data_IF_153699123614
#
_entry.id   IF_153699123614
#
_cell.length_a   1.000
_cell.length_b   1.000
_cell.length_c   1.000
_cell.angle_alpha   90.00
_cell.angle_beta   90.00
_cell.angle_gamma   90.00
#
_symmetry.space_group_name_H-M   'P 1'
#
loop_
_entity.id
_entity.type
_entity.pdbx_description
1 polymer ?
#
# COMPACT_ATOMS: atom_id res chain seq x y z
N UNK A 1 -7.05 -4.98 19.62
CA UNK A 1 -7.24 -4.48 18.15
C UNK A 1 -6.62 -5.25 16.92
N UNK A 2 -7.23 -5.39 15.96
CA UNK A 2 -6.31 -5.94 14.73
C UNK A 2 -6.07 -4.59 13.99
N UNK A 3 -4.87 -4.62 13.22
CA UNK A 3 -4.31 -3.54 12.45
C UNK A 3 -3.54 -3.80 11.11
N UNK A 4 -3.96 -5.00 10.82
CA UNK A 4 -3.22 -5.39 9.96
C UNK A 4 -4.11 -6.59 9.10
N UNK A 5 -3.73 -6.80 7.59
CA UNK A 5 -4.25 -7.63 7.25
C UNK A 5 -3.63 -8.73 5.64
N UNK A 6 -3.35 -9.74 5.87
CA UNK A 6 -2.31 -10.26 5.06
C UNK A 6 -3.04 -10.95 3.88
N UNK A 7 -2.58 -10.84 3.27
CA UNK A 7 -3.11 -11.30 1.57
C UNK A 7 -2.21 -12.14 1.26
N UNK A 8 -3.03 -14.15 0.91
CA UNK A 8 -2.19 -15.14 1.05
C UNK A 8 -1.07 -15.22 -0.43
N UNK A 9 -0.35 -15.80 -0.28
CA UNK A 9 0.58 -15.95 -1.79
C UNK A 9 -0.28 -16.51 -2.74
N UNK A 10 -1.02 -17.45 -1.93
CA UNK A 10 -1.95 -18.53 -3.22
C UNK A 10 -3.07 -17.53 -4.63
N UNK A 11 -3.40 -16.26 -3.70
CA UNK A 11 -3.96 -14.97 -4.45
C UNK A 11 -2.83 -14.38 -5.85
N UNK A 12 -1.75 -14.22 -4.96
CA UNK A 12 -0.78 -13.53 -5.29
C UNK A 12 -0.17 -13.70 -6.07
N UNK A 13 0.54 -15.19 -6.29
CA UNK A 13 0.80 -15.82 -7.44
C UNK A 13 0.29 -15.66 -8.63
N UNK A 14 -1.07 -16.15 -8.92
CA UNK A 14 -2.02 -16.04 -9.80
C UNK A 14 -2.54 -14.99 -10.29
N UNK A 15 -2.06 -13.95 -9.68
CA UNK A 15 -2.96 -12.59 -10.46
C UNK A 15 -2.85 -12.41 -11.64
N UNK A 16 -2.01 -12.98 -13.11
CA UNK A 16 -2.16 -12.37 -14.30
C UNK A 16 -2.88 -13.89 -14.86
N UNK A 17 -3.13 -14.80 -14.53
CA UNK A 17 -3.27 -16.17 -14.97
C UNK A 17 -4.93 -16.26 -15.03
N UNK A 18 -5.19 -15.44 -13.57
CA UNK A 18 -6.99 -16.30 -12.87
C UNK A 18 -7.63 -14.67 -12.72
N UNK A 19 -8.26 -14.38 -13.08
CA UNK A 19 -9.08 -13.04 -12.97
C UNK A 19 -9.90 -13.05 -12.08
N UNK A 20 -10.22 -13.96 -11.45
CA UNK A 20 -10.74 -14.39 -10.27
C UNK A 20 -10.31 -14.25 -8.64
N UNK A 21 -8.95 -14.18 -8.78
CA UNK A 21 -7.98 -14.32 -7.75
C UNK A 21 -7.57 -12.19 -8.26
N UNK A 22 -7.52 -11.56 -8.98
CA UNK A 22 -7.79 -10.28 -9.11
C UNK A 22 -8.90 -9.58 -8.49
N UNK A 23 -10.21 -10.41 -8.92
CA UNK A 23 -11.18 -9.71 -8.45
C UNK A 23 -11.32 -9.73 -6.78
N UNK A 24 -10.67 -11.27 -6.21
CA UNK A 24 -10.62 -11.58 -4.60
C UNK A 24 -9.69 -10.38 -4.07
N UNK A 25 -8.26 -10.19 -4.58
CA UNK A 25 -7.37 -9.37 -4.27
C UNK A 25 -7.73 -7.87 -4.19
N UNK A 26 -8.47 -7.42 -5.14
CA UNK A 26 -9.20 -6.39 -5.32
C UNK A 26 -10.07 -5.47 -4.05
N UNK A 27 -11.16 -6.78 -3.98
CA UNK A 27 -12.06 -6.94 -2.89
C UNK A 27 -11.75 -6.40 -1.64
N UNK A 28 -9.98 -7.65 -1.08
CA UNK A 28 -9.84 -7.71 0.28
C UNK A 28 -9.17 -6.41 0.82
N UNK A 29 -8.41 -6.04 -0.58
CA UNK A 29 -7.74 -4.57 -0.54
C UNK A 29 -8.75 -3.79 -0.16
N UNK A 30 -9.37 -3.29 -0.91
CA UNK A 30 -11.18 -2.49 -0.52
C UNK A 30 -11.84 -2.86 1.22
N UNK A 31 -11.90 -3.82 1.40
CA UNK A 31 -12.49 -4.01 2.37
C UNK A 31 -11.12 -3.34 3.90
N UNK A 32 -10.08 -3.78 3.61
CA UNK A 32 -8.81 -3.46 4.27
C UNK A 32 -8.82 -1.71 4.66
N UNK A 33 -8.86 -1.05 2.86
CA UNK A 33 -9.35 0.51 3.68
C UNK A 33 -10.37 0.94 3.91
N UNK A 34 -11.80 0.41 4.21
CA UNK A 34 -12.64 0.29 4.55
C UNK A 34 -13.08 0.14 6.09
N UNK A 35 -12.12 -0.96 6.44
CA UNK A 35 -11.54 -1.25 7.98
C UNK A 35 -10.47 -0.33 8.53
N UNK A 36 -10.12 0.62 7.77
CA UNK A 36 -8.75 1.15 8.11
C UNK A 36 -7.67 0.52 8.58
N UNK A 37 -7.32 -0.34 7.67
CA UNK A 37 -6.28 -1.91 8.18
C UNK A 37 -5.43 -1.73 7.26
N UNK A 38 -3.52 -1.80 7.55
CA UNK A 38 -3.26 -2.07 6.50
C UNK A 38 -2.66 -3.08 5.81
N UNK A 39 -2.84 -3.33 4.76
CA UNK A 39 -3.07 -4.06 3.90
C UNK A 39 -1.16 -5.17 3.75
N UNK A 40 -1.17 -6.42 3.68
CA UNK A 40 0.41 -6.66 3.29
C UNK A 40 -0.14 -7.82 2.03
N UNK A 41 0.36 -7.53 0.62
CA UNK A 41 0.38 -8.70 -0.24
C UNK A 41 1.45 -9.61 -0.20
N UNK A 42 1.02 -11.29 0.53
CA UNK A 42 2.63 -11.83 0.31
C UNK A 42 2.93 -13.13 -0.53
N UNK A 43 4.23 -12.94 -1.03
CA UNK A 43 4.31 -14.16 -2.44
C UNK A 43 4.83 -13.27 -3.79
N UNK A 44 5.37 -11.76 -3.34
CA UNK A 44 5.15 -10.90 -4.40
C UNK A 44 6.70 -11.61 -5.30
N UNK A 45 6.69 -12.05 -6.10
CA UNK A 45 7.73 -12.32 -7.22
C UNK A 45 8.31 -11.27 -8.66
N UNK A 46 7.20 -11.18 -8.80
CA UNK A 46 7.16 -10.63 -10.15
C UNK A 46 7.15 -8.92 -10.56
N UNK A 47 7.46 -8.24 -11.02
CA UNK A 47 7.20 -7.11 -10.86
C UNK A 47 5.69 -6.31 -11.64
N UNK A 48 5.14 -7.32 -11.83
CA UNK A 48 4.02 -7.26 -12.53
C UNK A 48 2.89 -7.33 -11.37
N UNK A 49 3.20 -8.16 -10.65
CA UNK A 49 2.13 -8.33 -9.07
C UNK A 49 2.71 -7.24 -8.30
N UNK A 50 3.58 -6.61 -8.16
CA UNK A 50 4.04 -5.26 -7.67
C UNK A 50 3.28 -4.30 -7.75
N UNK A 51 3.06 -3.89 -9.03
CA UNK A 51 2.57 -2.90 -9.80
C UNK A 51 0.54 -3.17 -9.69
N UNK A 52 0.34 -4.03 -9.84
CA UNK A 52 -0.61 -4.91 -9.37
C UNK A 52 -1.29 -4.38 -8.29
N UNK A 53 -0.36 -4.45 -7.06
CA UNK A 53 -0.53 -4.38 -5.54
C UNK A 53 -0.51 -2.97 -5.38
N UNK A 54 0.12 -2.16 -6.05
CA UNK A 54 0.95 -0.71 -5.81
C UNK A 54 -0.49 0.09 -6.47
N UNK A 55 -0.72 0.03 -7.65
CA UNK A 55 -2.36 0.68 -8.52
C UNK A 55 -3.17 0.36 -7.54
N UNK A 56 -3.59 -1.22 -6.52
CA UNK A 56 -4.55 -1.19 -5.53
C UNK A 56 -4.30 -0.50 -4.14
N UNK A 57 -3.24 0.14 -3.83
CA UNK A 57 -2.84 1.15 -2.75
C UNK A 57 -2.73 0.14 -1.84
N UNK A 58 -2.28 -0.92 -2.09
CA UNK A 58 -1.92 -1.54 -0.84
C UNK A 58 0.09 -1.16 -0.42
N UNK A 59 -0.32 -0.82 0.77
CA UNK A 59 0.82 -0.61 1.81
C UNK A 59 1.61 -1.45 1.97
N UNK A 60 1.76 -2.55 2.24
CA UNK A 60 3.14 -3.27 2.39
C UNK A 60 2.98 -4.38 1.54
N UNK A 61 4.49 -4.95 1.03
CA UNK A 61 4.41 -6.48 0.11
C UNK A 61 5.50 -7.39 1.11
N UNK A 62 4.97 -8.60 0.55
CA UNK A 62 6.44 -9.62 0.80
C UNK A 62 6.31 -10.05 -0.04
N UNK A 63 7.77 -10.50 -0.71
CA UNK A 63 8.07 -11.56 -1.61
C UNK A 63 9.47 -11.53 -2.42
N UNK A 64 9.87 -12.91 -2.57
CA UNK A 64 11.06 -13.27 -3.50
C UNK A 64 11.35 -11.55 -4.16
N UNK A 65 11.09 -11.09 -4.92
CA UNK A 65 10.85 -10.01 -5.77
C UNK A 65 12.12 -9.31 -4.85
N UNK A 66 11.68 -8.70 -2.99
CA UNK A 66 12.22 -7.96 -2.34
C UNK A 66 13.59 -9.08 -2.14
N UNK A 67 13.66 -9.86 -1.50
CA UNK A 67 14.86 -10.42 -0.71
C UNK A 67 13.94 -11.94 -0.60
N UNK A 68 14.86 -12.64 -0.61
CA UNK A 68 14.97 -14.14 0.38
C UNK A 68 14.75 -14.41 1.39
N UNK A 69 14.28 -15.21 1.82
CA UNK A 69 14.68 -15.12 3.29
C UNK A 69 16.27 -15.55 3.70
N UNK A 70 16.83 -14.75 4.83
CA UNK A 70 18.21 -14.32 4.95
C UNK A 70 18.13 -15.03 6.78
N UNK A 71 19.60 -15.60 6.82
CA UNK A 71 20.26 -15.32 8.06
C UNK A 71 20.12 -14.17 8.62
N UNK A 72 20.16 -13.92 9.76
CA UNK A 72 19.86 -12.72 11.15
C UNK A 72 21.46 -12.06 10.57
N UNK A 73 22.07 -12.46 10.40
CA UNK A 73 23.61 -11.12 9.99
C UNK A 73 23.36 -11.03 8.73
N UNK A 74 22.63 -11.63 7.99
CA UNK A 74 23.13 -11.31 6.36
C UNK A 74 21.41 -10.30 6.26
N UNK A 75 20.30 -10.49 7.03
CA UNK A 75 19.44 -9.78 6.95
C UNK A 75 19.71 -8.54 7.59
N UNK A 76 20.55 -8.10 8.81
CA UNK A 76 21.12 -7.07 9.34
C UNK A 76 21.82 -6.28 8.34
N UNK A 77 22.56 -7.14 7.78
CA UNK A 77 23.83 -6.36 6.51
C UNK A 77 23.14 -5.73 5.26
N UNK A 78 21.62 -6.36 5.30
CA UNK A 78 21.03 -6.25 3.93
C UNK A 78 20.10 -4.28 4.38
N UNK A 79 19.22 -5.00 5.40
CA UNK A 79 18.43 -3.73 6.59
C UNK A 79 19.30 -2.39 6.52
N UNK A 80 20.80 -2.18 6.59
CA UNK A 80 22.07 -1.23 7.03
C UNK A 80 21.67 -0.63 5.57
N UNK A 81 22.32 -1.16 4.67
CA UNK A 81 22.19 -0.75 3.20
C UNK A 81 21.54 -0.27 2.71
N UNK A 82 20.05 -0.99 3.39
CA UNK A 82 18.65 -0.25 2.55
C UNK A 82 18.55 1.02 3.50
N UNK A 83 18.87 0.95 4.52
CA UNK A 83 19.03 2.41 5.61
C UNK A 83 19.72 3.34 5.06
N UNK A 84 21.12 3.11 4.15
CA UNK A 84 22.07 4.55 3.68
C UNK A 84 21.24 4.89 2.78
N UNK A 85 20.95 3.75 1.75
CA UNK A 85 20.37 3.99 0.22
C UNK A 85 18.98 5.19 0.89
N UNK A 86 18.25 4.55 1.67
CA UNK A 86 16.84 5.82 1.46
C UNK A 86 17.09 7.02 2.40
N UNK A 87 18.61 7.33 3.49
CA UNK A 87 19.14 8.53 3.77
C UNK A 87 19.39 9.21 2.77
N UNK A 88 20.11 8.64 1.82
CA UNK A 88 21.04 9.32 0.50
C UNK A 88 19.86 9.63 -0.26
N UNK A 89 18.87 9.01 -0.65
CA UNK A 89 17.48 9.77 -1.12
C UNK A 89 16.67 10.55 -0.37
N UNK A 90 16.59 11.15 0.65
CA UNK A 90 15.85 11.55 1.61
C UNK A 90 16.77 12.70 1.90
N UNK A 91 17.82 12.74 1.57
CA UNK A 91 18.46 14.11 1.55
C UNK A 91 18.77 14.70 3.19
N UNK A 92 19.29 14.40 4.33
CA UNK A 92 18.91 14.89 5.68
C UNK A 92 18.13 15.75 5.69
N UNK A 93 16.94 15.87 5.53
CA UNK A 93 15.93 16.44 5.65
C UNK A 93 14.81 15.40 6.69
N UNK A 94 14.54 15.92 7.67
CA UNK A 94 13.58 15.54 8.68
C UNK A 94 12.47 15.09 8.06
N UNK A 95 11.55 14.31 8.49
CA UNK A 95 10.31 14.50 8.71
C UNK A 95 9.18 15.73 8.73
N UNK A 96 9.30 16.47 7.95
CA UNK A 96 8.37 17.56 7.72
C UNK A 96 6.78 16.76 8.22
N UNK A 97 6.35 17.38 9.27
CA UNK A 97 4.87 16.98 9.08
C UNK A 97 4.25 17.50 7.68
N UNK A 98 3.39 16.59 6.90
CA UNK A 98 2.79 17.33 6.28
C UNK A 98 1.53 17.85 6.81
N UNK A 99 1.64 19.50 7.39
CA UNK A 99 0.70 20.51 7.92
C UNK A 99 -0.40 19.83 6.94
N UNK A 100 -2.02 19.01 6.77
CA UNK A 100 -2.97 19.22 6.19
C UNK A 100 -3.60 20.16 6.16
N UNK A 101 -3.33 20.85 5.61
CA UNK A 101 -3.96 21.87 5.42
C UNK A 101 -5.57 22.06 5.27
N UNK A 102 -6.30 23.05 6.22
CA UNK A 102 -7.76 23.36 6.10
C UNK A 102 -8.50 23.47 4.55
N UNK A 103 -8.92 22.66 4.10
CA UNK A 103 -9.57 22.90 2.90
C UNK A 103 -11.04 23.96 3.20
N UNK A 104 -11.51 25.05 2.53
CA UNK A 104 -12.02 25.85 2.55
C UNK A 104 -13.56 25.36 2.39
N UNK A 105 -14.68 25.11 3.66
CA UNK A 105 -16.06 25.03 3.26
C UNK A 105 -16.48 25.76 1.91
N UNK A 106 -16.69 25.07 0.40
CA UNK A 106 -17.65 25.85 -0.13
C UNK A 106 -18.98 25.57 0.10
N UNK A 107 -19.95 26.73 0.62
CA UNK A 107 -21.00 26.43 0.89
C UNK A 107 -22.15 26.53 -0.12
N UNK A 108 -22.96 25.30 -0.52
CA UNK A 108 -23.78 25.19 -1.65
C UNK A 108 -24.89 26.28 -1.69
N UNK A 109 -24.93 26.88 -3.30
CA UNK A 109 -25.90 27.46 -3.23
C UNK A 109 -27.35 26.88 -3.21
N UNK A 110 -28.11 28.10 -2.55
CA UNK A 110 -29.57 27.72 -1.92
C UNK A 110 -30.39 28.07 -2.91
N UNK A 111 -31.36 27.07 -3.20
CA UNK A 111 -32.24 27.26 -4.57
C UNK A 111 -33.27 27.64 -4.11
N UNK A 112 -33.38 29.44 -4.31
CA UNK A 112 -34.34 30.35 -4.52
C UNK A 112 -35.77 29.74 -5.03
N UNK A 113 -36.64 29.41 -4.50
CA UNK A 113 -37.60 29.42 -5.01
C UNK A 113 -39.07 30.49 -4.96
N UNK A 114 -38.90 31.37 -5.93
CA UNK A 114 -40.25 32.23 -6.01
C UNK A 114 -40.93 31.84 -6.58
N UNK A 115 -41.84 31.65 -7.18
CA UNK A 115 -43.41 31.65 -7.97
C UNK A 115 -43.74 32.95 -7.87
N UNK A 116 -44.30 33.43 -8.61
CA UNK A 116 -45.32 34.76 -9.35
C UNK A 116 -44.69 35.74 -9.35
#
# INVERSE_FOLDING_TARGET
PIDKLKIDREFIGDLQKDPDDAVIVETILAMARALQLRATGEGVEEPAQLRFLENHRCEEVQGFLLCRPLPADDCLRELLRAQAAADAAHGRGGWHEAEYGEEEEETPPQLASRSQ
#
